data_IF_000652472013
#
_entry.id   IF_000652472013
#
_cell.length_a   1.000
_cell.length_b   1.000
_cell.length_c   1.000
_cell.angle_alpha   90.00
_cell.angle_beta   90.00
_cell.angle_gamma   90.00
#
_symmetry.space_group_name_H-M   'P 1'
#
loop_
_entity.id
_entity.type
_entity.pdbx_description
1 polymer ?
#
# COMPACT_ATOMS: atom_id res chain seq x y z
N UNK A 1 17.67 -16.18 9.01
CA UNK A 1 16.09 -15.69 8.78
C UNK A 1 15.80 -15.73 10.11
N UNK A 2 15.03 -14.58 10.27
CA UNK A 2 14.28 -14.18 11.23
C UNK A 2 13.18 -15.01 11.36
N UNK A 3 12.53 -15.07 12.40
CA UNK A 3 11.32 -15.38 12.94
C UNK A 3 10.61 -14.51 13.43
N UNK A 4 11.13 -13.19 13.30
CA UNK A 4 10.08 -11.89 13.91
C UNK A 4 9.00 -12.05 13.15
N UNK A 5 7.98 -11.89 13.54
CA UNK A 5 6.79 -11.79 12.66
C UNK A 5 5.96 -10.31 12.82
N UNK A 6 6.44 -9.45 13.47
CA UNK A 6 6.01 -8.17 13.52
C UNK A 6 6.90 -7.32 12.89
N UNK A 7 6.26 -5.94 12.52
CA UNK A 7 6.79 -5.23 11.89
C UNK A 7 6.20 -3.60 12.20
N UNK A 8 6.74 -2.50 12.06
CA UNK A 8 6.69 -1.24 12.84
C UNK A 8 5.47 -0.83 11.39
N UNK A 9 5.43 -1.22 10.11
CA UNK A 9 4.90 -0.88 9.28
C UNK A 9 3.65 -2.10 8.99
N UNK A 10 2.35 -1.90 8.90
CA UNK A 10 1.75 -3.29 8.26
C UNK A 10 1.76 -2.96 6.95
N UNK A 11 1.35 -4.50 6.28
CA UNK A 11 1.08 -4.49 5.50
C UNK A 11 0.85 -3.66 4.26
N UNK A 12 -0.72 -3.14 4.76
CA UNK A 12 -1.56 -2.29 4.46
C UNK A 12 -0.61 -0.85 3.80
N UNK A 13 0.08 -0.39 4.42
CA UNK A 13 0.27 0.51 4.41
C UNK A 13 1.71 0.36 3.23
N UNK A 14 2.49 -0.75 3.47
CA UNK A 14 3.51 -1.23 2.81
C UNK A 14 3.54 -1.45 1.21
N UNK A 15 1.79 -1.88 0.72
CA UNK A 15 1.06 -1.86 -0.52
C UNK A 15 0.97 -0.51 -0.85
N UNK A 16 0.40 -0.23 -0.07
CA UNK A 16 0.62 1.41 -0.79
C UNK A 16 1.50 2.48 -0.91
N UNK A 17 2.24 2.15 -0.23
CA UNK A 17 3.79 2.39 -0.24
C UNK A 17 4.53 2.32 -1.82
N UNK A 18 4.16 1.20 -2.34
CA UNK A 18 4.53 0.49 -3.32
C UNK A 18 4.10 0.97 -4.59
N UNK A 19 2.36 1.23 -4.62
CA UNK A 19 1.55 1.62 -4.82
C UNK A 19 2.14 2.81 -5.45
N UNK A 20 1.97 3.63 -4.73
CA UNK A 20 2.49 5.48 -4.70
C UNK A 20 3.66 5.16 -5.52
N UNK A 21 4.80 4.07 -5.53
CA UNK A 21 5.81 4.59 -6.51
C UNK A 21 5.63 4.35 -7.57
N UNK A 22 4.91 3.48 -7.79
CA UNK A 22 4.86 2.52 -9.24
C UNK A 22 3.13 1.92 -9.23
N UNK A 23 2.83 3.64 -10.07
CA UNK A 23 1.04 2.65 -10.34
C UNK A 23 1.06 1.29 -11.38
N UNK A 24 1.45 1.05 -11.73
CA UNK A 24 1.44 -0.09 -12.75
C UNK A 24 2.19 -1.67 -12.00
N UNK A 25 2.50 -1.80 -10.98
CA UNK A 25 2.66 -2.73 -10.41
C UNK A 25 1.71 -4.02 -10.09
N UNK A 26 1.64 -5.46 -10.26
CA UNK A 26 1.27 -6.15 -10.35
C UNK A 26 0.63 -7.02 -9.06
N UNK A 27 0.12 -7.85 -8.68
CA UNK A 27 0.04 -8.07 -7.51
C UNK A 27 1.21 -9.15 -7.22
N UNK A 28 1.43 -9.59 -7.95
CA UNK A 28 2.70 -11.05 -7.91
C UNK A 28 3.67 -10.01 -7.74
N UNK A 29 3.78 -8.72 -8.30
CA UNK A 29 5.24 -7.97 -7.67
C UNK A 29 5.41 -7.83 -7.13
N UNK A 30 4.03 -6.56 -6.61
CA UNK A 30 4.13 -6.79 -4.95
C UNK A 30 4.37 -7.93 -3.94
N UNK A 31 3.52 -9.30 -4.39
CA UNK A 31 3.84 -10.07 -2.99
C UNK A 31 5.44 -10.60 -3.03
N UNK A 32 6.11 -10.66 -4.53
CA UNK A 32 7.35 -10.69 -4.18
C UNK A 32 8.07 -10.09 -3.51
N UNK A 33 7.53 -8.56 -3.64
CA UNK A 33 8.68 -7.31 -3.42
C UNK A 33 8.64 -7.58 -1.89
N UNK A 34 7.03 -7.85 -1.02
CA UNK A 34 6.90 -7.91 0.47
C UNK A 34 7.21 -9.22 0.80
N UNK A 35 7.43 -10.48 -0.07
CA UNK A 35 7.35 -11.49 0.64
C UNK A 35 6.15 -11.90 1.51
N UNK A 36 5.14 -12.03 0.89
CA UNK A 36 3.60 -12.55 1.35
C UNK A 36 3.31 -12.99 -0.01
N UNK A 37 2.11 -13.84 0.19
CA UNK A 37 1.40 -14.23 -0.95
C UNK A 37 0.76 -13.10 -1.76
N UNK A 38 0.23 -13.67 -3.04
CA UNK A 38 -0.48 -13.16 -3.99
C UNK A 38 -1.79 -12.73 -3.33
N UNK A 39 -2.54 -13.54 -2.82
CA UNK A 39 -3.96 -13.49 -2.01
C UNK A 39 -3.92 -12.53 -0.78
N UNK A 40 -3.04 -12.58 -0.13
CA UNK A 40 -2.62 -11.65 0.36
C UNK A 40 -2.97 -10.15 0.12
N UNK A 41 -2.25 -9.77 -0.73
CA UNK A 41 -1.80 -8.76 -1.80
C UNK A 41 -3.15 -8.04 -2.28
N UNK A 42 -3.88 -9.21 -2.72
CA UNK A 42 -5.37 -8.41 -3.28
C UNK A 42 -6.30 -8.73 -2.46
N UNK A 43 -6.22 -9.03 -1.16
CA UNK A 43 -6.94 -8.88 -0.52
C UNK A 43 -6.81 -7.04 0.45
N UNK A 44 -5.40 -6.66 0.46
CA UNK A 44 -4.86 -5.71 0.92
C UNK A 44 -5.12 -4.63 -0.10
N UNK A 45 -5.45 -5.09 -1.07
CA UNK A 45 -5.83 -4.08 -2.28
C UNK A 45 -7.39 -3.90 -2.21
N UNK A 46 -7.95 -4.93 -2.35
CA UNK A 46 -9.85 -4.96 -1.98
C UNK A 46 -10.22 -3.68 -0.65
N UNK A 47 -8.85 -4.79 0.46
CA UNK A 47 -9.65 -3.22 1.78
C UNK A 47 -8.87 -1.45 1.63
N UNK A 48 -8.01 -1.43 0.67
CA UNK A 48 -7.29 -0.19 0.42
C UNK A 48 -8.63 0.81 -0.36
N UNK A 49 -8.86 -0.27 -1.14
CA UNK A 49 -9.97 0.39 -2.51
C UNK A 49 -11.55 0.58 -1.92
N UNK A 50 -11.65 -0.07 -1.09
CA UNK A 50 -13.33 -0.33 -0.99
C UNK A 50 -13.14 0.90 0.52
N UNK A 51 -12.20 1.17 1.21
CA UNK A 51 -12.08 2.44 1.86
C UNK A 51 -11.93 3.70 1.94
N UNK A 52 -11.31 3.81 0.07
CA UNK A 52 -11.02 4.97 -0.72
C UNK A 52 -10.05 5.52 -0.81
N UNK A 53 -8.61 4.50 -0.59
CA UNK A 53 -7.60 5.02 -0.06
C UNK A 53 -6.49 5.06 -1.32
N UNK A 54 -7.40 3.63 -2.40
CA UNK A 54 -6.62 4.43 -3.90
C UNK A 54 -8.15 3.87 -4.52
N UNK A 55 -7.83 4.38 -5.67
CA UNK A 55 -8.82 3.86 -6.99
C UNK A 55 -8.14 3.28 -8.01
N UNK A 56 -8.73 1.84 -8.18
CA UNK A 56 -8.41 1.37 -9.29
C UNK A 56 -8.77 1.93 -10.97
N UNK A 57 -7.93 1.97 -11.82
CA UNK A 57 -8.08 2.09 -13.19
C UNK A 57 -7.48 1.45 -14.45
N UNK A 58 -8.39 0.93 -15.18
CA UNK A 58 -8.15 -0.16 -16.05
C UNK A 58 -7.14 0.78 -17.24
N UNK A 59 -6.30 0.20 -17.57
CA UNK A 59 -5.47 0.64 -18.88
C UNK A 59 -4.83 -0.05 -20.11
N UNK A 60 -5.86 -0.06 -21.07
CA UNK A 60 -5.37 -1.98 -21.71
C UNK A 60 -5.89 -3.28 -20.60
N UNK A 61 -4.80 -3.59 -20.63
CA UNK A 61 -4.47 -5.25 -19.96
C UNK A 61 -4.36 -4.77 -18.55
N UNK A 62 -3.86 -3.82 -18.11
CA UNK A 62 -2.97 -3.39 -16.85
C UNK A 62 -4.18 -2.54 -16.17
N UNK A 63 -3.96 -2.53 -14.69
CA UNK A 63 -4.68 -2.14 -13.77
C UNK A 63 -3.38 -0.88 -13.21
N UNK A 64 -4.06 0.55 -13.02
CA UNK A 64 -3.07 1.61 -12.81
C UNK A 64 -3.76 2.14 -11.02
N UNK A 65 -3.18 2.25 -10.65
CA UNK A 65 -3.83 2.32 -8.80
C UNK A 65 -2.83 4.18 -8.94
N UNK A 66 -4.55 4.92 -8.55
CA UNK A 66 -3.48 6.23 -7.72
C UNK A 66 -4.40 6.57 -5.96
N UNK A 67 -3.42 6.49 -5.31
CA UNK A 67 -3.36 6.78 -3.83
C UNK A 67 -3.40 8.34 -3.51
N UNK A 68 -4.79 8.25 -2.65
CA UNK A 68 -5.83 9.25 -1.93
C UNK A 68 -4.96 9.72 -0.84
N UNK A 69 -3.87 10.70 -0.56
CA UNK A 69 -2.81 10.96 -0.17
C UNK A 69 -3.53 11.94 1.00
N UNK A 70 -4.76 12.85 0.61
CA UNK A 70 -5.46 13.13 1.84
C UNK A 70 -6.39 12.76 2.62
N UNK A 71 -6.29 11.26 2.77
CA UNK A 71 -6.94 10.83 3.95
C UNK A 71 -6.34 10.32 4.66
N UNK A 72 -6.70 10.34 6.46
CA UNK A 72 -6.27 10.22 7.67
C UNK A 72 -5.68 8.89 7.88
N UNK A 73 -5.25 8.83 8.69
CA UNK A 73 -4.67 7.12 9.15
C UNK A 73 -6.25 6.20 9.52
N UNK A 74 -6.13 5.13 9.95
CA UNK A 74 -7.55 4.28 10.46
C UNK A 74 -7.69 4.77 11.68
N UNK A 75 -6.29 4.74 12.62
CA UNK A 75 -6.14 4.82 13.63
C UNK A 75 -6.97 5.64 14.89
N UNK A 76 -7.54 5.78 16.03
CA UNK A 76 -8.12 6.77 16.30
C UNK A 76 -7.16 7.72 16.89
N UNK A 77 -6.20 6.86 17.04
CA UNK A 77 -5.14 8.04 18.39
C UNK A 77 -4.26 8.40 17.17
N UNK A 78 -4.53 8.13 15.54
CA UNK A 78 -3.97 9.51 14.43
C UNK A 78 -4.25 9.63 13.65
N UNK A 79 -5.86 10.51 13.87
CA UNK A 79 -6.52 10.83 12.74
C UNK A 79 -6.51 12.19 11.94
N UNK A 80 -5.20 12.80 12.91
CA UNK A 80 -4.64 14.25 12.05
C UNK A 80 -3.62 13.72 11.28
N UNK A 81 -2.79 12.42 11.12
CA UNK A 81 -1.96 12.02 9.96
C UNK A 81 -2.35 11.37 8.91
N UNK A 82 -2.08 11.91 7.89
CA UNK A 82 -2.84 12.10 6.81
C UNK A 82 -1.76 11.10 6.00
N UNK A 83 -1.83 10.55 5.32
CA UNK A 83 -1.57 9.26 4.54
C UNK A 83 -0.08 10.06 3.83
N UNK A 84 -0.36 10.86 2.62
CA UNK A 84 0.72 11.89 2.61
C UNK A 84 2.05 12.08 3.61
N UNK A 85 1.64 11.86 4.61
CA UNK A 85 2.47 12.01 5.59
C UNK A 85 3.39 11.04 5.98
N UNK A 86 2.69 9.71 6.14
CA UNK A 86 3.20 8.14 6.44
C UNK A 86 4.09 7.92 5.22
N UNK A 87 3.38 8.12 3.84
CA UNK A 87 4.69 7.84 2.69
C UNK A 87 5.44 8.74 2.78
N UNK A 88 5.48 9.96 2.75
CA UNK A 88 6.96 10.86 2.63
C UNK A 88 7.80 10.30 3.58
N UNK A 89 7.33 9.62 4.93
CA UNK A 89 8.34 9.45 5.73
C UNK A 89 8.68 8.03 5.22
N UNK A 90 8.13 7.29 4.72
CA UNK A 90 8.53 5.84 4.15
C UNK A 90 9.01 5.90 3.12
N UNK A 91 8.74 6.99 2.40
CA UNK A 91 9.35 6.55 1.04
C UNK A 91 10.42 7.96 0.70
N UNK A 92 11.00 8.03 1.61
CA UNK A 92 12.15 8.84 1.47
C UNK A 92 13.15 8.14 1.02
N UNK A 93 13.41 6.92 0.99
CA UNK A 93 14.48 5.79 0.94
C UNK A 93 14.24 5.00 -0.58
N UNK A 94 15.36 4.52 -0.96
CA UNK A 94 15.04 4.40 -2.23
C UNK A 94 14.27 2.89 -2.28
N UNK A 95 13.84 2.41 -2.62
CA UNK A 95 13.23 1.09 -2.90
C UNK A 95 14.12 0.26 -4.08
#
# INVERSE_FOLDING_TARGET
MTKNKWTFITNHAAVLTLLDHEEHLTSREIAFALDITERSVIRIIKDLESEGYITKRKEGRENRYTVNKDLPLRRNDQREVHVRELLNLISRKNW
#
